data_IF_579191584580
#
_entry.id   IF_579191584580
#
_cell.length_a   1.000
_cell.length_b   1.000
_cell.length_c   1.000
_cell.angle_alpha   90.00
_cell.angle_beta   90.00
_cell.angle_gamma   90.00
#
_symmetry.space_group_name_H-M   'P 1'
#
loop_
_entity.id
_entity.type
_entity.pdbx_description
1 polymer ?
#
# COMPACT_ATOMS: atom_id res chain seq x y z
N UNK A 1 -15.22 -78.14 -15.07
CA UNK A 1 -14.06 -77.91 -16.19
C UNK A 1 -12.95 -77.55 -15.40
N UNK A 2 -11.98 -78.20 -15.47
CA UNK A 2 -11.14 -78.13 -14.65
C UNK A 2 -10.03 -76.81 -15.21
N UNK A 3 -9.23 -75.98 -15.09
CA UNK A 3 -8.15 -75.77 -15.29
C UNK A 3 -7.12 -76.22 -14.82
N UNK A 4 -6.14 -76.39 -15.35
CA UNK A 4 -4.94 -77.04 -15.38
C UNK A 4 -4.06 -75.55 -15.29
N UNK A 5 -2.90 -75.47 -14.39
CA UNK A 5 -1.86 -74.37 -13.97
C UNK A 5 -0.36 -75.02 -14.75
N UNK A 6 0.10 -74.47 -15.36
CA UNK A 6 1.42 -74.75 -16.00
C UNK A 6 2.07 -74.08 -15.30
N UNK A 7 3.16 -74.53 -14.41
CA UNK A 7 4.26 -74.01 -13.93
C UNK A 7 5.27 -73.78 -14.24
N UNK A 8 5.60 -72.95 -15.34
CA UNK A 8 6.75 -72.89 -16.28
C UNK A 8 7.65 -71.64 -15.64
N UNK A 9 8.89 -72.18 -14.66
CA UNK A 9 10.28 -72.24 -14.08
C UNK A 9 10.89 -71.29 -15.12
N UNK A 10 10.67 -70.06 -15.06
CA UNK A 10 11.86 -68.98 -16.31
C UNK A 10 12.84 -68.95 -15.39
N UNK A 11 13.90 -69.10 -15.41
CA UNK A 11 15.43 -68.24 -15.44
C UNK A 11 15.91 -67.21 -15.54
N UNK A 12 15.26 -66.05 -14.23
CA UNK A 12 15.87 -64.93 -14.91
C UNK A 12 17.46 -64.08 -15.31
N UNK A 13 18.24 -64.87 -15.97
CA UNK A 13 19.19 -63.73 -16.05
C UNK A 13 19.26 -62.67 -16.33
N UNK A 14 19.63 -62.41 -15.19
CA UNK A 14 19.60 -60.99 -15.10
C UNK A 14 21.19 -60.24 -15.64
N UNK A 15 21.15 -59.94 -17.23
CA UNK A 15 22.26 -59.51 -17.39
C UNK A 15 21.96 -57.65 -16.96
N UNK A 16 23.28 -57.69 -16.25
CA UNK A 16 23.32 -56.55 -15.23
C UNK A 16 23.68 -55.27 -16.28
N UNK A 17 22.88 -54.36 -16.92
CA UNK A 17 23.02 -53.38 -17.99
C UNK A 17 23.84 -52.66 -16.26
N UNK A 18 25.22 -52.38 -16.48
CA UNK A 18 26.00 -51.25 -16.12
C UNK A 18 25.76 -49.87 -16.58
N UNK A 19 24.80 -48.94 -16.29
CA UNK A 19 24.65 -47.85 -16.45
C UNK A 19 25.58 -46.52 -16.09
N UNK A 20 26.65 -46.88 -17.31
CA UNK A 20 27.76 -45.74 -16.40
C UNK A 20 26.94 -44.09 -16.68
N UNK A 21 26.52 -43.51 -15.34
CA UNK A 21 26.42 -42.49 -15.33
C UNK A 21 28.00 -41.46 -15.89
N UNK A 22 28.39 -40.42 -17.16
CA UNK A 22 29.31 -39.61 -16.80
C UNK A 22 29.01 -38.47 -16.28
N UNK A 23 29.74 -38.16 -15.50
CA UNK A 23 29.58 -36.26 -15.19
C UNK A 23 29.99 -35.55 -16.16
N UNK A 24 29.48 -34.98 -16.79
CA UNK A 24 29.38 -34.16 -17.90
C UNK A 24 29.91 -32.52 -17.70
N UNK A 25 31.23 -32.84 -17.33
CA UNK A 25 31.88 -31.56 -16.67
C UNK A 25 32.13 -29.61 -17.49
N UNK A 26 30.96 -29.23 -17.76
CA UNK A 26 30.68 -27.89 -18.73
C UNK A 26 32.67 -27.34 -18.28
N UNK A 27 33.29 -27.73 -18.91
CA UNK A 27 34.99 -26.70 -18.91
C UNK A 27 34.72 -25.39 -18.50
N UNK A 28 33.47 -24.54 -19.23
CA UNK A 28 33.06 -23.46 -19.60
C UNK A 28 32.69 -22.48 -18.43
N UNK A 29 32.12 -23.28 -17.49
CA UNK A 29 31.34 -22.96 -16.42
C UNK A 29 31.60 -22.05 -15.51
N UNK A 30 32.92 -22.02 -14.95
CA UNK A 30 33.72 -20.87 -14.33
C UNK A 30 33.31 -19.65 -15.33
N UNK A 31 34.01 -19.65 -16.63
CA UNK A 31 34.06 -18.45 -17.37
C UNK A 31 32.59 -17.65 -17.56
N UNK A 32 31.69 -18.45 -17.19
CA UNK A 32 30.16 -18.19 -17.83
C UNK A 32 29.76 -17.30 -16.49
N UNK A 33 30.44 -18.09 -15.49
CA UNK A 33 30.03 -17.02 -13.86
C UNK A 33 30.56 -15.94 -13.89
N UNK A 34 31.62 -15.88 -14.81
CA UNK A 34 32.36 -14.56 -14.40
C UNK A 34 31.75 -13.80 -15.30
N UNK A 35 31.24 -13.61 -16.45
CA UNK A 35 30.45 -12.95 -17.36
C UNK A 35 29.15 -12.61 -16.65
N UNK A 36 28.26 -13.71 -15.76
CA UNK A 36 27.27 -13.10 -15.46
C UNK A 36 27.19 -12.19 -14.03
N UNK A 37 28.56 -12.30 -13.58
CA UNK A 37 28.57 -11.26 -12.39
C UNK A 37 29.43 -10.04 -13.03
N UNK A 38 29.71 -10.06 -14.02
CA UNK A 38 30.21 -8.52 -14.57
C UNK A 38 28.90 -7.74 -15.67
N UNK A 39 27.94 -8.75 -15.66
CA UNK A 39 26.43 -8.35 -16.72
C UNK A 39 25.83 -7.72 -15.22
N UNK A 40 25.91 -8.39 -14.35
CA UNK A 40 25.09 -8.24 -12.81
C UNK A 40 25.80 -6.55 -12.63
N UNK A 41 26.56 -6.65 -12.74
CA UNK A 41 27.76 -5.46 -11.76
C UNK A 41 27.35 -4.29 -12.80
N UNK A 42 27.79 -4.06 -14.29
CA UNK A 42 26.95 -3.23 -15.35
C UNK A 42 25.52 -2.88 -15.26
N UNK A 43 24.92 -3.75 -14.68
CA UNK A 43 23.22 -3.79 -14.62
C UNK A 43 23.25 -2.77 -13.35
N UNK A 44 23.72 -2.64 -12.20
CA UNK A 44 23.98 -2.31 -11.13
C UNK A 44 24.72 -0.85 -11.21
N UNK A 45 25.36 -0.54 -11.77
CA UNK A 45 26.14 0.79 -12.01
C UNK A 45 24.90 1.52 -13.06
N UNK A 46 24.14 1.20 -13.95
CA UNK A 46 23.17 1.56 -14.49
C UNK A 46 22.51 1.68 -13.90
N UNK A 47 21.69 0.98 -12.50
CA UNK A 47 20.83 1.72 -11.77
C UNK A 47 21.33 2.68 -11.04
N UNK A 48 22.38 3.04 -10.55
CA UNK A 48 23.07 3.50 -9.08
C UNK A 48 23.09 5.34 -10.02
N UNK A 49 23.27 5.06 -11.44
CA UNK A 49 22.99 6.23 -11.81
C UNK A 49 22.08 7.13 -12.73
N UNK A 50 21.14 6.59 -12.21
CA UNK A 50 19.81 6.66 -12.07
C UNK A 50 19.48 7.50 -10.79
N UNK A 51 19.25 8.76 -11.18
CA UNK A 51 18.82 9.72 -9.91
C UNK A 51 17.91 9.81 -9.20
N UNK A 52 18.16 9.22 -8.00
CA UNK A 52 17.00 8.73 -6.60
C UNK A 52 16.42 10.40 -6.18
N UNK A 53 15.45 10.30 -5.77
CA UNK A 53 14.56 11.29 -4.72
C UNK A 53 15.06 10.68 -3.43
N UNK A 54 16.20 12.58 -3.22
CA UNK A 54 16.23 12.46 -1.46
C UNK A 54 15.38 11.85 -0.54
N UNK A 55 15.85 11.15 0.13
CA UNK A 55 14.96 10.46 1.30
C UNK A 55 14.71 11.98 2.14
N UNK A 56 13.06 11.88 2.13
CA UNK A 56 12.61 13.42 2.83
C UNK A 56 11.40 13.09 3.54
N UNK A 57 11.43 13.27 5.04
CA UNK A 57 10.19 12.94 6.28
C UNK A 57 8.82 14.26 6.09
N UNK A 58 7.84 14.11 5.21
CA UNK A 58 7.11 15.11 4.62
C UNK A 58 5.90 15.18 6.12
N UNK A 59 5.75 13.65 6.71
CA UNK A 59 5.10 13.30 7.55
C UNK A 59 5.63 13.70 9.45
N UNK A 60 5.68 14.89 9.48
CA UNK A 60 5.77 15.43 11.14
C UNK A 60 4.80 15.69 11.27
N UNK A 61 3.96 14.87 12.65
CA UNK A 61 2.92 15.17 12.94
C UNK A 61 2.63 16.64 13.93
N UNK A 62 1.79 17.18 13.34
CA UNK A 62 1.77 18.64 13.92
C UNK A 62 1.54 18.84 15.36
N UNK A 63 0.82 18.16 15.98
CA UNK A 63 0.42 17.31 17.15
C UNK A 63 0.58 15.59 17.73
N UNK A 64 0.79 15.76 18.82
CA UNK A 64 0.73 14.03 19.44
C UNK A 64 -0.92 13.55 19.27
N UNK A 65 -0.89 12.49 18.26
CA UNK A 65 -2.05 12.25 18.61
C UNK A 65 -3.04 10.71 19.73
N UNK A 66 -2.10 10.44 20.65
CA UNK A 66 -1.90 9.99 21.75
C UNK A 66 -3.36 10.20 22.32
N UNK A 67 -4.15 11.40 22.42
CA UNK A 67 -5.15 11.75 22.23
C UNK A 67 -5.93 12.62 21.62
N UNK A 68 -7.07 11.80 21.09
CA UNK A 68 -8.10 12.42 20.12
C UNK A 68 -9.68 13.17 21.12
N UNK A 69 -9.40 12.23 22.01
CA UNK A 69 -10.82 12.45 22.86
C UNK A 69 -10.42 13.03 24.18
N UNK A 70 -10.96 14.46 24.34
CA UNK A 70 -10.56 15.04 25.83
C UNK A 70 -12.62 15.35 26.57
N UNK A 71 -11.95 15.14 28.14
CA UNK A 71 -13.45 15.67 28.40
C UNK A 71 -13.55 17.42 28.27
N UNK A 72 -14.72 17.52 28.24
CA UNK A 72 -15.42 18.64 27.60
C UNK A 72 -16.49 18.65 27.57
N UNK A 73 -17.62 19.76 27.81
CA UNK A 73 -18.78 19.82 27.92
C UNK A 73 -18.91 21.67 27.50
N UNK A 74 -20.25 21.76 26.39
CA UNK A 74 -20.75 20.76 26.10
C UNK A 74 -20.39 19.65 25.10
N UNK A 75 -20.91 18.39 24.76
CA UNK A 75 -20.18 17.19 23.99
C UNK A 75 -21.56 16.27 23.67
N UNK A 76 -21.35 15.64 22.60
CA UNK A 76 -22.48 14.85 22.17
C UNK A 76 -21.73 13.24 22.16
N UNK A 77 -22.64 12.42 22.08
CA UNK A 77 -22.14 10.85 21.96
C UNK A 77 -22.40 10.28 20.83
N UNK A 78 -21.13 10.19 19.96
CA UNK A 78 -20.92 10.05 18.54
C UNK A 78 -20.98 8.70 18.41
N UNK A 79 -22.33 7.99 18.15
CA UNK A 79 -22.84 6.59 17.40
C UNK A 79 -21.96 5.89 16.13
N UNK A 80 -22.38 6.74 15.26
CA UNK A 80 -21.64 6.48 13.48
C UNK A 80 -20.54 7.72 13.45
N UNK A 81 -19.40 7.04 12.84
CA UNK A 81 -18.54 7.96 11.84
C UNK A 81 -18.51 7.30 10.17
N UNK A 82 -18.97 8.05 9.76
CA UNK A 82 -18.61 7.86 8.03
C UNK A 82 -18.22 8.83 7.17
N UNK A 83 -18.00 8.83 5.90
CA UNK A 83 -17.61 9.65 4.93
C UNK A 83 -18.57 9.86 4.29
N UNK A 84 -19.09 10.96 3.81
CA UNK A 84 -19.65 11.39 3.10
C UNK A 84 -19.53 12.18 1.94
N UNK A 85 -19.73 12.15 0.66
CA UNK A 85 -19.19 12.79 -0.36
C UNK A 85 -19.83 14.70 -0.21
N UNK A 86 -18.99 15.49 -0.84
CA UNK A 86 -19.20 16.91 -1.38
C UNK A 86 -20.13 16.83 -2.39
N UNK A 87 -20.50 18.07 -2.57
CA UNK A 87 -21.30 18.32 -3.77
C UNK A 87 -20.55 18.22 -5.10
N UNK A 88 -20.97 17.54 -6.22
CA UNK A 88 -20.25 17.38 -7.52
C UNK A 88 -19.18 16.04 -7.16
N UNK A 89 -19.03 15.29 -6.03
CA UNK A 89 -17.93 13.98 -5.99
C UNK A 89 -19.41 12.84 -5.79
N UNK A 90 -18.56 12.02 -6.02
CA UNK A 90 -19.36 10.38 -6.21
C UNK A 90 -18.73 9.54 -4.95
N UNK A 91 -19.71 8.72 -4.59
CA UNK A 91 -19.48 7.84 -3.70
C UNK A 91 -18.18 6.54 -3.67
N UNK A 92 -17.57 6.45 -5.12
CA UNK A 92 -16.97 5.94 -6.02
C UNK A 92 -15.91 6.62 -5.81
N UNK A 93 -15.68 8.29 -6.10
CA UNK A 93 -13.96 8.55 -5.60
C UNK A 93 -13.80 8.59 -4.04
N UNK A 94 -14.57 8.56 -3.17
CA UNK A 94 -14.46 8.06 -1.51
C UNK A 94 -13.95 6.83 -1.17
N UNK A 95 -14.39 6.13 -2.56
CA UNK A 95 -13.93 4.43 -1.78
C UNK A 95 -12.27 4.30 -1.15
N UNK A 96 -11.35 5.19 -2.08
CA UNK A 96 -9.81 5.09 -1.72
C UNK A 96 -9.61 5.75 -0.22
N UNK A 97 -10.51 6.36 -0.05
CA UNK A 97 -10.38 7.14 1.12
C UNK A 97 -10.89 6.62 2.46
N UNK A 98 -11.29 5.74 2.35
CA UNK A 98 -11.97 4.71 3.18
C UNK A 98 -11.03 4.59 4.38
N UNK A 99 -9.89 4.49 4.41
CA UNK A 99 -8.56 4.19 4.77
C UNK A 99 -8.86 5.44 6.29
N UNK A 100 -9.09 6.26 5.83
CA UNK A 100 -9.13 7.15 7.24
C UNK A 100 -10.10 6.96 8.58
N UNK A 101 -11.45 6.32 7.25
CA UNK A 101 -12.65 6.21 8.88
C UNK A 101 -12.05 4.96 9.20
N UNK A 102 -11.12 4.02 9.01
CA UNK A 102 -10.63 2.91 9.41
C UNK A 102 -9.50 2.72 10.73
N UNK A 103 -8.43 4.10 10.05
CA UNK A 103 -7.47 4.96 10.85
C UNK A 103 -8.28 5.12 12.10
N UNK A 104 -9.43 6.16 12.26
CA UNK A 104 -10.41 6.78 13.22
C UNK A 104 -10.95 5.28 13.96
N UNK A 105 -11.52 4.58 13.68
CA UNK A 105 -12.29 3.18 14.49
C UNK A 105 -10.67 2.40 14.99
N UNK A 106 -9.86 2.33 14.65
CA UNK A 106 -8.36 1.51 14.96
C UNK A 106 -8.10 2.13 16.50
N UNK A 107 -8.45 3.48 16.42
CA UNK A 107 -7.34 4.60 17.61
C UNK A 107 -7.48 3.94 18.82
N UNK A 108 -6.56 3.73 19.54
CA UNK A 108 -6.40 3.12 20.93
C UNK A 108 -7.68 3.78 22.08
N UNK A 109 -8.16 5.23 21.48
CA UNK A 109 -9.17 5.92 22.30
C UNK A 109 -10.25 5.45 22.11
N UNK A 110 -10.90 4.57 21.35
CA UNK A 110 -12.31 4.06 20.43
C UNK A 110 -13.25 5.12 20.55
N UNK A 111 -12.96 6.18 19.56
CA UNK A 111 -13.62 7.72 19.35
C UNK A 111 -15.12 7.33 19.28
N UNK A 112 -16.05 5.75 18.97
CA UNK A 112 -17.00 5.24 18.77
C UNK A 112 -18.08 4.84 20.23
N UNK A 113 -18.67 5.83 20.50
CA UNK A 113 -19.88 6.28 21.87
C UNK A 113 -19.45 7.16 22.73
N UNK A 114 -18.16 7.77 22.65
CA UNK A 114 -17.76 8.83 23.55
C UNK A 114 -18.21 10.01 22.94
N UNK A 115 -17.93 10.82 24.13
CA UNK A 115 -18.72 12.38 23.83
C UNK A 115 -17.07 13.33 23.57
N UNK A 116 -17.94 13.68 21.89
CA UNK A 116 -17.22 14.82 21.54
C UNK A 116 -17.51 16.06 21.19
N UNK A 117 -16.88 17.17 21.91
CA UNK A 117 -16.86 18.53 21.81
C UNK A 117 -15.97 19.21 20.57
N UNK A 118 -16.15 20.54 20.95
CA UNK A 118 -15.10 20.95 19.39
C UNK A 118 -13.57 20.65 19.75
N UNK A 119 -13.16 20.08 21.11
CA UNK A 119 -11.93 20.33 20.70
C UNK A 119 -11.85 18.63 20.45
N UNK A 120 -11.90 17.81 20.97
CA UNK A 120 -12.00 16.37 20.90
C UNK A 120 -12.89 16.13 19.00
N UNK A 121 -13.44 16.96 18.16
CA UNK A 121 -13.82 16.80 16.77
C UNK A 121 -12.20 17.47 16.43
N UNK A 122 -11.46 18.83 16.39
CA UNK A 122 -10.74 19.15 16.51
C UNK A 122 -9.63 18.31 15.65
N UNK A 123 -8.99 17.59 17.37
CA UNK A 123 -8.08 16.14 17.15
C UNK A 123 -8.45 15.34 16.32
N UNK A 124 -9.78 14.88 15.89
CA UNK A 124 -10.34 13.73 14.93
C UNK A 124 -9.72 14.04 13.58
N UNK A 125 -10.22 15.65 13.58
CA UNK A 125 -10.01 16.23 11.62
C UNK A 125 -8.77 16.27 11.81
N UNK A 126 -7.43 16.60 12.46
CA UNK A 126 -6.23 16.71 12.68
C UNK A 126 -5.48 15.50 12.31
N UNK A 127 -6.08 14.41 12.79
CA UNK A 127 -5.42 12.83 12.67
C UNK A 127 -5.97 12.33 12.00
N UNK A 128 -7.07 12.54 11.17
CA UNK A 128 -7.74 12.23 9.61
C UNK A 128 -6.52 12.75 8.99
N UNK A 129 -6.24 14.38 8.98
CA UNK A 129 -5.55 14.63 7.97
C UNK A 129 -3.89 14.33 8.08
N UNK A 130 -3.54 13.74 8.92
CA UNK A 130 -2.27 13.46 9.13
C UNK A 130 -2.06 11.90 8.53
N UNK A 131 -3.50 11.09 8.65
CA UNK A 131 -3.53 10.09 7.93
C UNK A 131 -4.06 10.48 5.73
N UNK A 132 -4.30 11.41 5.52
CA UNK A 132 -4.13 11.82 4.46
C UNK A 132 -2.87 11.27 3.51
N UNK A 133 -1.89 12.48 4.59
CA UNK A 133 -0.86 12.97 4.82
C UNK A 133 0.51 11.94 3.98
N UNK A 134 0.04 10.80 5.63
CA UNK A 134 0.94 9.32 5.66
C UNK A 134 0.55 8.56 4.56
N UNK A 135 -0.36 8.79 3.45
CA UNK A 135 -0.65 8.13 2.00
C UNK A 135 -0.51 9.06 0.92
N UNK A 136 0.24 9.89 1.12
CA UNK A 136 0.79 10.95 0.29
C UNK A 136 -0.13 11.97 -0.43
N UNK A 137 -1.05 11.76 0.13
CA UNK A 137 -2.74 13.22 -0.44
C UNK A 137 -2.31 14.28 -0.03
N UNK A 138 -1.01 14.53 -0.33
CA UNK A 138 -0.81 16.14 -0.17
C UNK A 138 -1.65 17.22 -0.06
N UNK A 139 -2.50 17.06 -0.99
CA UNK A 139 -2.93 18.34 -1.81
C UNK A 139 -4.84 18.26 -1.12
N UNK A 140 -5.01 17.46 -0.79
CA UNK A 140 -6.29 16.67 -0.45
C UNK A 140 -6.48 17.03 1.24
N UNK A 141 -7.80 17.62 1.22
CA UNK A 141 -7.92 17.89 3.01
C UNK A 141 -9.52 17.41 3.72
N UNK A 142 -9.45 16.93 4.97
CA UNK A 142 -10.42 16.76 5.67
C UNK A 142 -11.34 17.84 5.96
N UNK A 143 -12.54 18.14 5.59
CA UNK A 143 -13.39 18.60 5.93
C UNK A 143 -14.85 18.26 6.50
N UNK A 144 -15.33 19.13 7.53
CA UNK A 144 -16.78 18.04 8.29
C UNK A 144 -17.43 19.64 8.25
N UNK A 145 -18.79 19.34 7.17
CA UNK A 145 -19.79 20.12 6.87
C UNK A 145 -20.72 20.48 8.35
N UNK A 146 -21.43 21.80 8.62
CA UNK A 146 -22.19 21.82 9.31
C UNK A 146 -23.21 20.56 9.94
N UNK A 147 -23.28 20.04 10.48
CA UNK A 147 -24.16 18.87 10.84
C UNK A 147 -24.69 19.17 12.61
N UNK A 148 -25.45 18.90 12.58
CA UNK A 148 -25.95 18.45 13.72
C UNK A 148 -25.89 16.93 14.30
N UNK A 149 -24.89 17.10 15.54
CA UNK A 149 -24.36 16.24 16.20
C UNK A 149 -25.38 15.56 16.98
N UNK A 150 -26.58 15.93 17.44
CA UNK A 150 -27.55 15.66 18.42
C UNK A 150 -27.61 13.84 17.80
N UNK A 151 -27.71 13.66 16.30
CA UNK A 151 -28.07 12.23 15.68
C UNK A 151 -27.18 11.26 16.23
N UNK A 152 -25.97 12.06 16.72
CA UNK A 152 -24.68 11.03 17.01
C UNK A 152 -24.42 10.45 16.01
N UNK A 153 -24.36 11.30 14.79
CA UNK A 153 -23.76 11.33 13.32
C UNK A 153 -22.75 11.95 13.35
N UNK A 154 -21.17 11.51 13.15
CA UNK A 154 -20.28 12.49 12.70
C UNK A 154 -19.87 11.86 11.52
N UNK A 155 -20.29 13.12 10.62
CA UNK A 155 -19.90 12.80 9.15
C UNK A 155 -18.59 13.65 8.91
N UNK A 156 -17.89 13.30 7.79
CA UNK A 156 -16.20 13.85 7.32
C UNK A 156 -16.32 13.46 6.08
N UNK A 157 -16.03 14.30 5.34
CA UNK A 157 -15.94 14.87 3.88
C UNK A 157 -14.40 15.15 3.60
N UNK A 158 -14.35 14.33 2.41
CA UNK A 158 -12.44 14.56 1.94
C UNK A 158 -12.56 15.50 0.45
N UNK A 159 -12.31 17.32 0.74
CA UNK A 159 -11.79 17.90 -0.18
C UNK A 159 -10.63 16.93 -1.44
N UNK A 160 -10.99 16.76 -2.59
CA UNK A 160 -9.95 15.75 -2.82
C UNK A 160 -8.81 16.79 -4.26
N UNK A 161 -7.86 17.32 -3.51
CA UNK A 161 -6.90 17.88 -4.38
C UNK A 161 -6.79 16.64 -6.00
N UNK A 162 -6.55 17.36 -6.81
CA UNK A 162 -6.15 17.11 -8.50
C UNK A 162 -5.25 17.81 -8.97
N UNK A 163 -4.60 17.33 -9.57
CA UNK A 163 -3.53 17.73 -10.77
C UNK A 163 -4.14 18.72 -11.88
N UNK A 164 -4.27 19.73 -11.82
CA UNK A 164 -4.76 20.85 -12.89
C UNK A 164 -3.74 20.90 -13.99
N UNK A 165 -2.96 21.08 -14.20
CA UNK A 165 -1.88 21.38 -15.25
C UNK A 165 -0.07 21.42 -14.84
N UNK A 166 0.57 20.54 -15.84
CA UNK A 166 2.14 20.78 -15.33
C UNK A 166 2.57 21.93 -16.07
N UNK A 167 3.27 22.76 -15.48
CA UNK A 167 3.98 23.81 -16.54
C UNK A 167 5.54 23.90 -16.14
N UNK A 168 5.94 24.12 -17.58
CA UNK A 168 7.66 23.77 -17.36
C UNK A 168 8.12 25.41 -17.66
N UNK A 169 8.52 25.81 -16.73
CA UNK A 169 9.17 27.18 -16.28
C UNK A 169 10.02 27.31 -17.36
N UNK A 170 11.00 26.34 -17.42
CA UNK A 170 12.75 26.16 -18.01
C UNK A 170 13.03 24.60 -18.44
N UNK A 171 13.35 24.44 -20.00
CA UNK A 171 13.71 23.37 -20.45
C UNK A 171 12.82 22.66 -21.35
N UNK A 172 13.21 21.69 -22.24
CA UNK A 172 12.10 20.99 -22.66
C UNK A 172 12.26 19.53 -22.00
N UNK A 173 11.08 18.81 -21.36
CA UNK A 173 10.31 18.23 -20.56
C UNK A 173 9.88 16.78 -22.30
N UNK A 174 10.15 15.87 -22.41
CA UNK A 174 9.35 15.00 -23.50
C UNK A 174 8.39 13.92 -23.13
N UNK A 175 7.25 13.80 -23.44
CA UNK A 175 6.47 13.04 -22.96
C UNK A 175 6.46 12.03 -22.35
N UNK A 176 7.82 11.20 -22.53
CA UNK A 176 7.89 9.88 -22.16
C UNK A 176 8.41 10.18 -21.12
N UNK A 177 9.49 11.60 -20.28
CA UNK A 177 9.50 12.10 -19.35
C UNK A 177 8.49 12.10 -18.33
N UNK A 178 7.29 12.82 -18.73
CA UNK A 178 6.19 13.12 -18.08
C UNK A 178 5.93 11.57 -17.39
N UNK A 179 5.61 10.73 -17.97
CA UNK A 179 4.93 9.38 -18.13
C UNK A 179 5.80 8.45 -17.02
N UNK A 180 6.58 8.59 -17.44
CA UNK A 180 7.94 8.60 -16.26
C UNK A 180 7.99 8.86 -15.11
N UNK A 181 7.27 9.65 -14.55
CA UNK A 181 7.84 10.73 -13.28
C UNK A 181 6.67 10.86 -12.85
N UNK A 182 5.32 10.14 -13.53
CA UNK A 182 4.05 10.24 -12.69
C UNK A 182 3.88 8.82 -12.34
#
# INVERSE_FOLDING_TARGET
MLTRNFITSSLILFAGYHQYVYAIEDVSLPSQVLQDQRLKELNQQLQDQLAQQTPYQNTKPLQDFKHLVVEESPCVAVKKISLIPLTGHSESDLQQFNFVIKAIKKHPQNVLGKCIGTQSLHNIVNYAQNELLKKGFITSQIVVSPQDLNQGNLNLSVQIGRLNKIVIQEGKISSLQLKTGL
#
